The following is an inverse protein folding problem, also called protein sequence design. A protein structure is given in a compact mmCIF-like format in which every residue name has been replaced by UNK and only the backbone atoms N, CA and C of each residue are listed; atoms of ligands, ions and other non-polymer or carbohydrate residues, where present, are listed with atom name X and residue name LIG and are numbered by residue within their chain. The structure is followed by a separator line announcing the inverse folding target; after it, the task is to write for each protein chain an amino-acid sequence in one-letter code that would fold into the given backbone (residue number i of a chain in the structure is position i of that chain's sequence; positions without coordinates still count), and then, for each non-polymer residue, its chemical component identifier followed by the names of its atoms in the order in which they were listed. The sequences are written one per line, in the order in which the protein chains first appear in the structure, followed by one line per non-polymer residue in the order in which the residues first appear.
data_IF_180316799470
#
_entry.id   IF_180316799470
#
_cell.length_a   1.000
_cell.length_b   1.000
_cell.length_c   1.000
_cell.angle_alpha   90.00
_cell.angle_beta   90.00
_cell.angle_gamma   90.00
#
_symmetry.space_group_name_H-M   'P 1'
#
loop_
_entity.id
_entity.type
_entity.pdbx_description
1 polymer ?
#
# COMPACT_ATOMS: atom_id res chain seq x y z
N UNK A 1 -22.58 -7.00 -0.81
CA UNK A 1 -21.57 -7.29 -1.43
C UNK A 1 -20.23 -7.27 -1.29
N UNK A 2 -19.36 -7.94 -0.99
CA UNK A 2 -17.46 -7.29 -0.87
C UNK A 2 -17.15 -7.06 -2.19
N UNK A 3 -16.34 -5.70 -2.23
CA UNK A 3 -15.80 -5.68 -3.65
C UNK A 3 -14.14 -5.89 -3.32
N UNK A 4 -13.92 -7.43 -4.05
CA UNK A 4 -12.34 -7.31 -4.07
C UNK A 4 -11.81 -6.62 -4.27
N UNK A 5 -11.70 -6.16 -5.99
CA UNK A 5 -10.83 -4.49 -6.53
C UNK A 5 -10.60 -3.67 -6.06
N UNK A 6 -11.64 -3.01 -5.24
CA UNK A 6 -12.11 -1.83 -4.09
C UNK A 6 -11.09 -2.26 -3.41
N UNK A 7 -10.85 -3.56 -2.52
CA UNK A 7 -9.71 -3.72 -1.28
C UNK A 7 -8.62 -3.77 -1.73
N UNK A 8 -8.21 -4.26 -3.04
CA UNK A 8 -7.10 -4.26 -2.97
C UNK A 8 -6.33 -2.89 -3.78
N UNK A 9 -7.20 -2.19 -4.62
CA UNK A 9 -7.06 -0.99 -5.08
C UNK A 9 -6.99 0.02 -3.62
N UNK A 10 -7.67 0.01 -2.51
CA UNK A 10 -7.46 0.78 -1.35
C UNK A 10 -5.92 0.20 -0.53
N UNK A 11 -5.29 -0.82 -1.16
CA UNK A 11 -4.41 -1.07 -0.45
C UNK A 11 -3.12 -0.54 -1.37
N UNK A 12 -3.46 -0.94 -2.31
CA UNK A 12 -2.48 -0.10 -3.39
C UNK A 12 -2.07 1.26 -3.15
N UNK A 13 -3.17 2.02 -2.98
CA UNK A 13 -3.00 3.81 -2.49
C UNK A 13 -2.38 3.94 -0.99
N UNK A 14 -2.81 2.63 -0.25
CA UNK A 14 -1.99 2.77 1.29
C UNK A 14 -0.94 2.72 1.10
N UNK A 15 -0.08 1.39 0.65
CA UNK A 15 1.27 1.53 0.21
C UNK A 15 1.66 2.16 -0.78
N UNK A 16 1.07 2.51 -1.24
CA UNK A 16 2.02 3.82 -2.25
C UNK A 16 2.17 4.64 -1.40
N UNK A 17 1.35 5.61 -0.84
CA UNK A 17 1.17 6.83 0.31
C UNK A 17 2.66 6.43 1.31
N UNK A 18 2.63 5.45 1.81
CA UNK A 18 3.89 4.66 2.66
C UNK A 18 4.80 4.80 2.41
N UNK A 19 5.01 4.70 0.55
CA UNK A 19 6.59 4.19 0.26
C UNK A 19 7.02 5.51 -0.21
N UNK A 20 6.34 6.60 -0.42
CA UNK A 20 6.16 7.65 -1.24
C UNK A 20 7.09 8.52 0.57
N UNK A 21 6.23 8.44 2.07
CA UNK A 21 6.80 9.20 3.05
C UNK A 21 8.28 7.96 2.95
N UNK A 22 8.77 7.22 3.18
CA UNK A 22 9.77 6.59 2.86
C UNK A 22 11.21 7.06 2.22
N UNK A 23 10.81 7.46 0.89
CA UNK A 23 11.27 7.49 -0.40
C UNK A 23 11.91 9.13 0.01
N UNK A 24 10.83 9.78 0.50
CA UNK A 24 10.79 11.48 0.59
C UNK A 24 11.75 11.23 1.61
N UNK A 25 11.51 10.48 3.08
CA UNK A 25 12.88 11.01 3.59
C UNK A 25 14.27 10.30 3.92
N UNK A 26 14.16 9.36 2.60
CA UNK A 26 15.48 9.19 2.07
C UNK A 26 16.42 9.76 1.31
N UNK A 27 15.40 10.50 0.36
CA UNK A 27 16.02 12.30 -0.35
C UNK A 27 16.63 13.07 0.59
N UNK A 28 15.71 13.08 1.69
CA UNK A 28 15.79 15.09 1.82
C UNK A 28 16.36 14.18 3.26
N UNK A 29 16.28 13.52 4.09
CA UNK A 29 16.40 12.95 5.50
C UNK A 29 15.55 13.73 6.65
N UNK A 30 14.45 14.17 5.83
CA UNK A 30 13.53 14.57 6.89
C UNK A 30 11.90 14.17 6.22
N UNK A 31 10.93 14.00 6.98
CA UNK A 31 9.38 14.03 6.43
C UNK A 31 9.03 15.58 6.66
N UNK A 32 8.44 15.80 5.34
CA UNK A 32 7.51 16.86 5.31
C UNK A 32 5.97 16.61 4.76
N UNK A 33 5.33 16.12 5.72
CA UNK A 33 3.84 16.07 5.07
C UNK A 33 2.93 16.47 4.38
N UNK A 34 3.22 18.09 4.33
CA UNK A 34 2.39 19.37 3.74
C UNK A 34 2.94 19.20 2.54
N UNK A 35 4.45 19.31 2.13
CA UNK A 35 5.29 18.89 0.70
C UNK A 35 4.51 18.12 -0.15
N UNK A 36 4.61 16.63 0.72
CA UNK A 36 4.57 15.51 -0.05
C UNK A 36 2.93 15.13 0.12
N UNK A 37 2.23 15.32 1.04
CA UNK A 37 0.41 14.81 0.98
C UNK A 37 -0.30 15.89 0.38
N UNK A 38 0.34 17.81 0.86
CA UNK A 38 -0.42 18.63 0.13
C UNK A 38 -1.03 19.26 1.52
N UNK A 39 -1.22 18.41 2.87
CA UNK A 39 -2.14 18.40 4.00
C UNK A 39 -0.97 17.70 4.76
N UNK A 40 -1.04 18.81 6.21
CA UNK A 40 -0.30 18.14 7.57
C UNK A 40 -1.65 17.14 8.03
N UNK A 41 -1.84 16.12 8.36
CA UNK A 41 -2.12 15.16 8.99
C UNK A 41 -2.06 15.25 10.52
N UNK A 42 -3.67 14.93 10.98
CA UNK A 42 -3.43 14.81 12.74
C UNK A 42 -1.99 13.98 13.16
N UNK A 43 -1.74 14.71 14.57
CA UNK A 43 -0.63 14.40 15.05
C UNK A 43 -0.43 12.32 14.88
N UNK A 44 -1.27 11.97 15.95
CA UNK A 44 -1.41 10.87 15.81
C UNK A 44 -1.58 10.18 14.68
N UNK A 45 -1.81 10.53 13.53
CA UNK A 45 -2.22 10.02 12.11
C UNK A 45 -0.63 10.16 11.24
N UNK A 46 -0.03 11.50 11.38
CA UNK A 46 0.98 11.39 11.02
C UNK A 46 2.13 9.98 11.56
N UNK A 47 2.21 10.09 13.07
CA UNK A 47 3.36 9.25 13.86
C UNK A 47 2.69 8.00 13.21
N UNK A 48 1.76 7.41 12.82
CA UNK A 48 1.63 5.91 12.62
C UNK A 48 2.08 6.02 11.31
N UNK A 49 1.87 7.06 10.36
CA UNK A 49 2.47 6.98 9.11
C UNK A 49 3.86 6.81 9.25
N UNK A 50 4.19 7.44 10.01
CA UNK A 50 5.87 7.44 9.58
C UNK A 50 6.19 6.10 10.40
N UNK A 51 6.16 5.40 11.59
CA UNK A 51 5.89 3.90 11.80
C UNK A 51 5.70 3.34 10.64
N UNK A 52 5.07 3.18 10.44
CA UNK A 52 4.51 1.91 9.60
C UNK A 52 5.31 2.21 7.73
N UNK A 53 5.49 3.96 7.53
CA UNK A 53 6.40 4.02 6.66
C UNK A 53 7.73 2.81 6.68
N UNK A 54 8.64 3.33 7.44
CA UNK A 54 9.82 3.01 7.94
C UNK A 54 10.26 1.71 8.18
N UNK A 55 9.09 0.18 8.96
CA UNK A 55 8.96 -0.76 9.36
C UNK A 55 9.21 -1.35 7.68
N UNK A 56 9.24 -0.91 7.17
CA UNK A 56 9.38 -1.58 5.74
C UNK A 56 10.66 -0.72 4.86
N UNK A 57 11.32 -1.83 4.44
CA UNK A 57 12.41 -1.34 3.75
C UNK A 57 11.71 -1.07 1.89
N UNK A 58 12.11 -0.23 1.48
CA UNK A 58 12.13 0.01 0.00
C UNK A 58 12.19 -1.07 -0.85
N UNK A 59 12.87 -2.05 -0.92
CA UNK A 59 13.04 -3.73 -1.27
C UNK A 59 11.47 -4.31 -1.10
N UNK A 60 10.81 -4.58 0.45
CA UNK A 60 9.51 -4.68 0.78
C UNK A 60 8.47 -4.50 -0.11
N UNK A 61 8.12 -2.61 -0.34
CA UNK A 61 7.86 -2.33 -1.09
C UNK A 61 7.71 -2.55 -2.58
N UNK A 62 8.31 -2.97 -3.28
CA UNK A 62 8.38 -3.50 -4.42
C UNK A 62 7.94 -5.05 -4.50
N UNK A 63 8.34 -5.82 -3.32
CA UNK A 63 7.36 -6.69 -3.49
C UNK A 63 5.74 -6.96 -2.84
N UNK A 64 5.42 -5.99 -2.47
CA UNK A 64 3.81 -5.45 -2.01
C UNK A 64 3.59 -5.19 -3.96
N UNK A 65 3.81 -3.86 -3.93
CA UNK A 65 3.33 -3.51 -5.12
C UNK A 65 3.52 -4.75 -6.23
N UNK A 66 4.21 -5.56 -6.35
CA UNK A 66 4.07 -6.74 -7.43
C UNK A 66 3.12 -7.68 -7.18
N UNK A 67 2.76 -8.18 -5.71
CA UNK A 67 2.02 -8.67 -5.55
C UNK A 67 0.36 -8.02 -5.74
N UNK A 68 0.30 -6.87 -5.07
CA UNK A 68 -0.93 -6.45 -5.18
C UNK A 68 -1.38 -6.42 -6.45
N UNK A 69 -0.41 -5.83 -7.52
CA UNK A 69 -0.34 -5.55 -9.37
C UNK A 69 -0.85 -7.13 -9.56
N UNK A 70 -0.38 -8.26 -9.56
CA UNK A 70 -0.66 -9.50 -10.30
C UNK A 70 -2.02 -10.12 -9.94
N UNK A 71 -2.39 -9.36 -8.62
CA UNK A 71 -3.41 -10.22 -7.85
C UNK A 71 -4.59 -9.38 -8.62
N UNK A 72 -4.31 -8.16 -8.91
CA UNK A 72 -5.48 -7.33 -9.32
C UNK A 72 -6.00 -7.67 -11.34
N UNK A 73 -4.65 -8.34 -11.54
CA UNK A 73 -4.75 -8.51 -12.80
C UNK A 73 -5.23 -9.79 -12.95
N UNK A 74 -5.20 -11.19 -11.91
CA UNK A 74 -5.89 -12.20 -12.01
C UNK A 74 -7.42 -12.05 -11.65
N UNK A 75 -8.01 -11.40 -10.78
CA UNK A 75 -9.65 -11.12 -10.22
C UNK A 75 -10.00 -10.14 -11.38
N UNK A 76 -9.47 -9.68 -12.09
CA UNK A 76 -10.19 -8.70 -13.52
C UNK A 76 -10.36 -9.93 -14.64
N UNK A 77 -9.10 -10.62 -14.94
CA UNK A 77 -9.20 -11.52 -15.79
C UNK A 77 -9.64 -12.90 -15.82
N UNK A 78 -9.40 -13.30 -14.68
CA UNK A 78 -9.62 -14.86 -14.15
C UNK A 78 -11.53 -15.06 -13.77
N UNK A 79 -12.65 -14.96 -15.17
CA UNK A 79 -13.68 -15.45 -14.58
C UNK A 79 -13.96 -16.70 -13.72
N UNK A 80 -13.07 -17.52 -13.84
CA UNK A 80 -13.78 -18.81 -13.14
C UNK A 80 -12.64 -18.85 -11.17
N UNK A 81 -12.32 -17.39 -10.92
CA UNK A 81 -11.73 -17.37 -9.95
C UNK A 81 -12.22 -17.49 -8.73
N UNK A 82 -12.17 -17.89 -7.59
CA UNK A 82 -12.86 -17.89 -6.19
C UNK A 82 -12.05 -16.78 -6.17
N UNK A 83 -13.04 -15.60 -5.84
CA UNK A 83 -11.78 -14.22 -5.95
C UNK A 83 -11.77 -14.14 -4.30
N UNK A 84 -12.96 -14.27 -3.45
CA UNK A 84 -12.78 -13.62 -2.30
C UNK A 84 -11.63 -15.02 -1.62
N UNK A 85 -11.40 -16.44 -1.90
CA UNK A 85 -10.70 -16.91 -1.25
C UNK A 85 -9.34 -17.36 -1.36
N UNK A 86 -8.96 -16.63 -2.90
CA UNK A 86 -7.92 -15.73 -3.65
C UNK A 86 -7.13 -14.82 -3.37
N UNK A 87 -8.30 -13.83 -2.89
CA UNK A 87 -8.06 -12.37 -1.69
C UNK A 87 -7.33 -12.91 -0.72
N UNK A 88 -7.84 -13.69 -0.19
CA UNK A 88 -7.27 -14.10 1.55
C UNK A 88 -6.18 -14.70 1.26
N UNK A 89 -6.05 -15.33 0.42
CA UNK A 89 -4.41 -16.35 -0.14
C UNK A 89 -3.46 -15.19 -0.27
N UNK A 90 -3.96 -14.16 -1.05
CA UNK A 90 -2.85 -13.35 -1.46
C UNK A 90 -2.41 -12.26 0.09
N UNK A 91 -3.81 -11.84 0.38
CA UNK A 91 -3.00 -10.59 1.94
C UNK A 91 -2.35 -11.36 3.00
N UNK A 92 -2.53 -12.83 3.17
CA UNK A 92 -1.81 -14.02 3.71
C UNK A 92 -0.10 -13.52 3.54
N UNK A 93 0.17 -13.50 2.28
CA UNK A 93 1.62 -12.84 1.65
C UNK A 93 2.08 -12.12 1.81
N UNK A 94 1.29 -10.70 2.62
CA UNK A 94 1.81 -9.61 2.84
C UNK A 94 2.62 -9.18 4.71
#
# INVERSE_FOLDING_TARGET
NFNEIALINSLSSAFYRLFKIALYAKIYGKVDFKELLGYTPPPQVAQNLNEQAFSLKIKHYKEIFNLLLKSEYELKTNSKLAKKEFLIATLLKL
#
